data_IF_919160361534
#
_entry.id   IF_919160361534
#
_cell.length_a   1.000
_cell.length_b   1.000
_cell.length_c   1.000
_cell.angle_alpha   90.00
_cell.angle_beta   90.00
_cell.angle_gamma   90.00
#
_symmetry.space_group_name_H-M   'P 1'
#
loop_
_entity.id
_entity.type
_entity.pdbx_description
1 polymer ?
#
# COMPACT_ATOMS: atom_id res chain seq x y z
N UNK A 1 -7.97 -10.01 11.94
CA UNK A 1 -7.83 -10.22 10.88
C UNK A 1 -6.37 -9.91 10.28
N UNK A 2 -5.69 -11.02 9.18
CA UNK A 2 -5.02 -10.80 9.09
C UNK A 2 -4.47 -9.83 7.98
N UNK A 3 -3.09 -9.65 7.46
CA UNK A 3 -2.82 -8.76 6.10
C UNK A 3 -3.74 -9.26 4.67
N UNK A 4 -3.30 -10.68 4.59
CA UNK A 4 -3.36 -11.55 3.31
C UNK A 4 -5.11 -11.51 3.04
N UNK A 5 -6.09 -11.67 4.51
CA UNK A 5 -7.32 -11.60 4.32
C UNK A 5 -7.86 -10.32 3.32
N UNK A 6 -7.64 -9.01 4.16
CA UNK A 6 -7.64 -7.78 3.95
C UNK A 6 -7.46 -7.54 2.42
N UNK A 7 -6.18 -8.06 2.49
CA UNK A 7 -6.22 -8.19 0.91
C UNK A 7 -6.73 -8.96 -0.01
N UNK A 8 -6.91 -9.80 0.45
CA UNK A 8 -8.12 -10.98 -0.47
C UNK A 8 -9.51 -10.01 -0.95
N UNK A 9 -9.63 -9.64 0.23
CA UNK A 9 -11.40 -8.89 0.55
C UNK A 9 -10.97 -7.66 -0.43
N UNK A 10 -10.15 -6.65 -0.68
CA UNK A 10 -9.92 -5.63 -1.14
C UNK A 10 -9.55 -6.20 -2.84
N UNK A 11 -9.02 -6.98 -2.88
CA UNK A 11 -9.13 -7.54 -4.66
C UNK A 11 -10.23 -8.17 -4.73
N UNK A 12 -10.98 -8.69 -4.11
CA UNK A 12 -12.66 -9.20 -4.32
C UNK A 12 -13.35 -7.81 -4.54
N UNK A 13 -13.37 -6.57 -4.13
CA UNK A 13 -14.61 -5.35 -4.33
C UNK A 13 -13.82 -4.73 -5.78
N UNK A 14 -12.54 -4.77 -5.97
CA UNK A 14 -11.81 -3.95 -6.96
C UNK A 14 -10.38 -5.17 -7.62
N UNK A 15 -11.16 -5.69 -8.19
CA UNK A 15 -9.71 -6.81 -8.52
C UNK A 15 -8.46 -6.30 -9.35
N UNK A 16 -7.37 -6.67 -9.41
CA UNK A 16 -6.01 -6.12 -9.57
C UNK A 16 -6.09 -6.33 -11.28
N UNK A 17 -7.01 -7.40 -11.66
CA UNK A 17 -6.73 -7.32 -13.27
C UNK A 17 -7.66 -6.42 -13.73
N UNK A 18 -8.36 -5.41 -13.32
CA UNK A 18 -8.97 -4.40 -13.64
C UNK A 18 -8.28 -2.87 -13.61
N UNK A 19 -6.77 -3.18 -13.46
CA UNK A 19 -5.83 -2.12 -13.88
C UNK A 19 -5.66 -2.18 -15.09
N UNK A 20 -5.36 -0.72 -15.36
CA UNK A 20 -4.18 -0.80 -16.50
C UNK A 20 -2.41 -1.35 -16.48
N UNK A 21 -2.59 -1.35 -17.92
CA UNK A 21 -0.97 -2.21 -17.92
C UNK A 21 -0.24 -1.50 -17.31
N UNK A 22 -0.50 -0.16 -17.64
CA UNK A 22 0.79 0.77 -16.76
C UNK A 22 0.83 0.75 -15.64
N UNK A 23 -0.12 0.40 -14.68
CA UNK A 23 -0.42 0.66 -13.57
C UNK A 23 0.20 -0.61 -12.31
N UNK A 24 0.15 -0.13 -11.02
CA UNK A 24 1.08 -1.23 -10.07
C UNK A 24 -0.10 -0.86 -8.81
N UNK A 25 -1.37 -1.70 -8.97
CA UNK A 25 -1.96 -1.66 -7.69
C UNK A 25 -2.03 -2.93 -6.98
N UNK A 26 -2.22 -3.13 -6.00
CA UNK A 26 -3.11 -4.18 -5.25
C UNK A 26 -1.69 -4.31 -3.62
N UNK A 27 -1.42 -5.39 -3.06
CA UNK A 27 -0.14 -5.08 -2.36
C UNK A 27 1.39 -5.38 -2.54
N UNK A 28 1.64 -3.78 -2.20
CA UNK A 28 2.83 -3.36 -2.48
C UNK A 28 3.91 -3.79 -1.48
N UNK A 29 4.05 -3.92 -0.50
CA UNK A 29 4.84 -3.95 0.92
C UNK A 29 4.05 -5.07 1.94
N UNK A 30 4.12 -6.05 1.92
CA UNK A 30 3.82 -6.94 2.99
C UNK A 30 3.96 -6.76 4.61
N UNK A 31 4.17 -7.06 5.58
CA UNK A 31 4.08 -7.32 6.92
C UNK A 31 4.25 -8.88 7.37
N UNK A 32 4.68 -9.58 6.63
CA UNK A 32 4.67 -11.10 6.88
C UNK A 32 3.25 -11.16 7.18
N UNK A 33 2.10 -11.21 6.88
CA UNK A 33 1.03 -11.68 7.12
C UNK A 33 0.65 -11.49 8.71
N UNK A 34 0.69 -10.25 9.48
CA UNK A 34 0.34 -10.03 10.35
C UNK A 34 -1.16 -9.90 11.21
N UNK A 35 -1.29 -9.58 12.14
CA UNK A 35 -2.52 -8.90 12.69
C UNK A 35 -2.81 -7.92 11.98
N UNK A 36 -3.29 -6.89 11.52
CA UNK A 36 -4.15 -5.89 11.44
C UNK A 36 -4.29 -5.36 13.12
N UNK A 37 -4.04 -4.40 13.18
CA UNK A 37 -3.81 -3.17 14.15
C UNK A 37 -4.83 -1.94 14.57
N UNK A 38 -4.53 -1.93 12.86
CA UNK A 38 -4.96 -0.28 12.29
C UNK A 38 -4.97 0.09 10.62
N UNK A 39 -5.72 0.27 9.89
CA UNK A 39 -5.88 0.76 8.92
C UNK A 39 -5.61 2.55 8.81
N UNK A 40 -4.70 3.04 8.14
CA UNK A 40 -4.44 4.00 7.55
C UNK A 40 -5.04 4.44 6.43
N UNK A 41 -5.86 5.31 5.73
CA UNK A 41 -6.57 5.53 4.42
C UNK A 41 -5.63 7.05 4.14
N UNK A 42 -4.96 6.91 2.69
CA UNK A 42 -4.78 8.34 2.14
C UNK A 42 -4.54 8.16 0.40
N UNK A 43 -4.33 9.28 0.50
CA UNK A 43 -4.43 9.18 -1.23
C UNK A 43 -2.82 9.09 -1.55
N UNK A 44 -1.71 9.35 -1.06
CA UNK A 44 -0.55 9.03 -1.67
C UNK A 44 0.30 8.78 -0.59
N UNK A 45 1.16 7.99 -0.98
CA UNK A 45 1.87 7.29 1.05
C UNK A 45 3.37 8.55 0.90
N UNK A 46 3.83 9.14 1.66
CA UNK A 46 4.15 10.10 2.38
C UNK A 46 5.27 9.68 3.82
N UNK A 47 6.37 10.04 3.71
CA UNK A 47 7.16 9.92 5.02
C UNK A 47 6.10 10.37 6.47
N UNK A 48 5.35 11.62 5.89
CA UNK A 48 4.68 11.64 7.12
C UNK A 48 3.87 10.65 7.23
N UNK A 49 3.00 10.36 6.14
CA UNK A 49 1.85 9.37 6.15
C UNK A 49 2.21 7.99 7.00
N UNK A 50 3.50 7.75 6.78
CA UNK A 50 4.43 6.22 7.29
C UNK A 50 4.31 6.67 8.75
N UNK A 51 4.81 7.94 9.12
CA UNK A 51 5.34 8.61 10.59
C UNK A 51 4.05 8.31 11.46
N UNK A 52 2.63 9.28 10.80
CA UNK A 52 1.45 8.80 11.02
C UNK A 52 0.71 7.43 11.19
N UNK A 53 1.40 6.51 10.53
CA UNK A 53 0.74 5.02 10.81
C UNK A 53 1.35 4.55 12.36
N UNK A 54 2.70 4.56 12.11
CA UNK A 54 3.48 3.93 13.18
C UNK A 54 3.00 4.98 14.58
N UNK A 55 2.85 5.91 14.43
CA UNK A 55 1.83 6.75 15.39
C UNK A 55 0.96 6.18 16.27
N UNK A 56 -0.09 5.92 15.19
CA UNK A 56 -1.21 5.66 15.51
C UNK A 56 -1.50 3.79 15.78
N UNK A 57 -0.44 3.53 15.66
CA UNK A 57 -0.22 1.98 15.55
C UNK A 57 -1.03 1.27 14.52
N UNK A 58 -1.23 1.95 13.13
CA UNK A 58 -1.80 1.12 12.08
C UNK A 58 -0.63 0.32 11.16
N UNK A 59 -0.63 -0.54 11.06
CA UNK A 59 -0.30 -1.71 9.87
C UNK A 59 -0.34 -2.35 9.15
N UNK A 60 -1.13 -1.56 8.67
CA UNK A 60 -1.51 -1.39 7.15
C UNK A 60 -2.00 0.36 6.67
N UNK A 61 -1.43 0.33 5.31
CA UNK A 61 -1.37 1.30 4.80
C UNK A 61 -2.15 1.17 3.46
N UNK A 62 -3.62 1.71 3.00
CA UNK A 62 -4.71 2.00 1.90
C UNK A 62 -4.46 2.94 1.33
N UNK A 63 -3.47 2.43 -0.01
CA UNK A 63 -3.53 4.56 -0.60
C UNK A 63 -4.36 4.27 -1.87
N UNK A 64 -4.44 5.06 -2.43
CA UNK A 64 -5.13 5.58 -3.54
C UNK A 64 -3.73 5.17 -4.96
N UNK A 65 -3.06 6.29 -4.77
CA UNK A 65 -1.95 6.18 -5.46
C UNK A 65 -0.65 5.39 -5.53
N UNK A 66 -0.38 4.12 -5.98
CA UNK A 66 0.80 3.56 -5.52
C UNK A 66 2.08 3.82 -5.37
N UNK A 67 2.95 3.75 -3.75
CA UNK A 67 3.98 4.04 -3.49
C UNK A 67 4.93 3.95 -4.81
N UNK A 68 5.08 2.57 -5.17
CA UNK A 68 6.34 1.79 -5.91
C UNK A 68 5.50 1.64 -7.31
N UNK A 69 5.77 2.91 -8.14
CA UNK A 69 4.59 2.90 -9.09
C UNK A 69 5.77 2.15 -10.69
N UNK A 70 6.88 2.45 -10.71
CA UNK A 70 8.18 1.90 -11.43
C UNK A 70 9.18 0.57 -10.47
N UNK A 71 9.34 -0.23 -10.55
CA UNK A 71 9.55 -1.18 -9.83
C UNK A 71 11.10 -0.15 -9.31
N UNK A 72 11.48 -0.85 -8.39
CA UNK A 72 12.92 -0.17 -7.50
C UNK A 72 13.88 -0.84 -7.74
N UNK A 73 14.96 -0.59 -8.18
CA UNK A 73 16.30 -1.21 -8.36
C UNK A 73 17.40 -1.00 -7.35
N UNK A 74 17.11 -0.16 -6.23
CA UNK A 74 17.94 0.30 -5.47
C UNK A 74 16.77 0.49 -4.08
N UNK A 75 17.38 0.14 -2.70
CA UNK A 75 16.32 0.76 -1.03
C UNK A 75 17.73 1.78 -0.40
N UNK A 76 18.00 2.90 -1.28
CA UNK A 76 18.81 3.55 0.00
C UNK A 76 18.12 4.99 0.49
N UNK A 77 18.28 5.89 0.48
CA UNK A 77 17.52 7.04 1.30
C UNK A 77 17.61 8.56 0.14
N UNK A 78 18.13 7.90 -1.11
CA UNK A 78 17.71 8.77 -2.09
C UNK A 78 16.81 9.49 -2.73
N UNK A 79 15.53 9.03 -2.75
CA UNK A 79 13.99 9.09 -2.71
C UNK A 79 13.37 8.96 -2.01
N UNK A 80 12.35 9.82 -1.97
CA UNK A 80 11.08 9.60 -0.95
C UNK A 80 10.01 8.11 -0.95
N UNK A 81 10.34 7.79 -2.03
CA UNK A 81 9.70 6.52 -2.48
C UNK A 81 10.67 5.36 -1.25
N UNK A 82 11.70 5.16 -1.37
CA UNK A 82 13.39 4.64 -1.04
C UNK A 82 12.67 4.82 0.55
N UNK A 83 12.52 5.78 1.12
CA UNK A 83 12.83 6.06 2.03
C UNK A 83 11.55 5.54 3.09
N UNK A 84 10.33 5.71 2.33
CA UNK A 84 8.71 5.27 2.92
C UNK A 84 9.44 3.50 2.76
N UNK A 85 9.52 3.26 1.72
CA UNK A 85 9.79 1.75 1.29
C UNK A 85 10.58 1.26 2.72
N UNK A 86 11.36 1.78 3.22
CA UNK A 86 12.48 0.82 4.22
C UNK A 86 12.01 1.65 5.97
N UNK A 87 11.16 2.64 5.99
CA UNK A 87 10.44 2.93 6.70
C UNK A 87 9.58 1.96 7.30
N UNK A 88 8.50 1.40 6.53
CA UNK A 88 7.03 0.91 6.18
C UNK A 88 7.85 -0.63 6.63
N UNK A 89 9.37 -1.24 6.32
CA UNK A 89 9.46 -2.09 6.39
C UNK A 89 9.92 -2.29 7.98
N UNK A 90 10.94 -1.36 8.23
CA UNK A 90 11.40 -1.73 9.52
C UNK A 90 9.84 -1.38 10.47
N UNK A 91 9.04 -1.22 10.49
CA UNK A 91 8.07 -0.99 11.38
C UNK A 91 6.88 -1.77 11.13
N UNK A 92 7.55 -2.62 10.13
CA UNK A 92 6.26 -4.10 9.76
C UNK A 92 4.58 -3.23 8.79
N UNK A 93 4.98 -2.41 8.25
CA UNK A 93 3.79 -1.54 8.03
C UNK A 93 2.80 -2.28 6.42
N UNK A 94 2.29 -2.80 6.21
CA UNK A 94 1.69 -3.51 4.86
C UNK A 94 1.43 -2.20 4.07
N UNK A 95 1.60 -2.02 2.57
CA UNK A 95 0.94 -0.60 2.18
C UNK A 95 0.04 -1.97 0.88
N UNK A 96 -0.95 -1.17 0.61
CA UNK A 96 -2.09 -1.92 -0.37
C UNK A 96 -2.04 -0.59 -1.31
N UNK A 97 -2.37 -0.30 -3.08
CA UNK A 97 -2.39 0.37 -3.20
C UNK A 97 -3.99 0.25 -4.30
N UNK A 98 -4.97 1.08 -4.43
CA UNK A 98 -6.61 0.77 -5.06
C UNK A 98 -6.18 1.62 -6.05
N UNK A 99 -5.69 1.81 -7.10
CA UNK A 99 -5.88 2.80 -8.09
C UNK A 99 -6.84 2.65 -9.08
N UNK A 100 -6.02 2.55 -10.57
CA UNK A 100 -7.11 2.14 -11.93
C UNK A 100 -8.25 1.08 -11.66
N UNK A 101 -7.38 0.11 -10.79
CA UNK A 101 -8.42 -0.89 -10.48
C UNK A 101 -9.58 -0.27 -9.68
N UNK A 102 -9.69 0.59 -8.89
CA UNK A 102 -10.65 1.16 -8.18
C UNK A 102 -11.57 1.80 -9.02
N UNK A 103 -10.76 2.69 -9.66
CA UNK A 103 -11.78 3.81 -10.56
C UNK A 103 -12.93 2.91 -11.69
N UNK A 104 -11.93 1.73 -12.05
CA UNK A 104 -13.33 1.20 -12.89
C UNK A 104 -14.43 0.30 -12.42
N UNK A 105 -14.27 0.02 -11.01
CA UNK A 105 -15.29 -0.39 -9.75
C UNK A 105 -16.41 0.59 -9.69
N UNK A 106 -15.77 2.10 -9.43
CA UNK A 106 -16.61 3.24 -9.09
C UNK A 106 -17.25 4.07 -10.62
N UNK A 107 -16.63 3.83 -11.46
CA UNK A 107 -16.79 4.66 -12.74
C UNK A 107 -17.54 3.27 -13.67
N UNK A 108 -17.78 2.13 -13.54
CA UNK A 108 -18.13 1.34 -14.00
C UNK A 108 -19.37 0.47 -14.03
#
# INVERSE_FOLDING_TARGET
>A
MKTNELADILNEFAPVSLQEKWDNAGLLIDNENSYITGVLLCLDVTEKVVDEAIQKKCNFILAHHPLIFKGLTKITQHTYTERCVRKAIQHNIAIYAAHTNMDVVMNG
#
